data_IF_412148032198
#
_entry.id   IF_412148032198
#
_cell.length_a   1.000
_cell.length_b   1.000
_cell.length_c   1.000
_cell.angle_alpha   90.00
_cell.angle_beta   90.00
_cell.angle_gamma   90.00
#
_symmetry.space_group_name_H-M   'P 1'
#
loop_
_entity.id
_entity.type
_entity.pdbx_description
1 polymer ?
#
# COMPACT_ATOMS: atom_id res chain seq x y z
N UNK A 1 20.18 20.68 -47.39
CA UNK A 1 20.50 19.65 -46.67
C UNK A 1 21.15 20.28 -45.50
N UNK A 2 20.00 20.86 -44.16
CA UNK A 2 20.61 21.78 -43.31
C UNK A 2 20.33 20.87 -41.76
N UNK A 3 20.99 20.03 -41.48
CA UNK A 3 20.36 19.68 -39.74
C UNK A 3 20.80 20.19 -38.51
N UNK A 4 19.43 20.57 -38.30
CA UNK A 4 19.86 21.62 -36.82
C UNK A 4 19.61 20.38 -35.84
N UNK A 5 19.76 20.09 -34.41
CA UNK A 5 20.19 19.11 -33.79
C UNK A 5 18.52 19.41 -32.96
N UNK A 6 18.19 18.44 -32.65
CA UNK A 6 16.75 18.59 -31.81
C UNK A 6 17.72 18.13 -30.22
N UNK A 7 17.24 19.20 -29.91
CA UNK A 7 17.64 18.89 -28.02
C UNK A 7 16.43 18.27 -27.51
N UNK A 8 15.97 16.76 -27.19
CA UNK A 8 15.54 16.20 -26.31
C UNK A 8 15.60 17.16 -25.14
N UNK A 9 14.67 17.39 -24.18
CA UNK A 9 14.12 17.56 -22.79
C UNK A 9 14.70 16.15 -21.86
N UNK A 10 16.32 16.37 -21.50
CA UNK A 10 16.55 15.16 -20.43
C UNK A 10 15.71 15.56 -19.25
N UNK A 11 14.17 14.81 -19.35
CA UNK A 11 13.56 15.16 -18.52
C UNK A 11 14.18 13.54 -17.24
N UNK A 12 15.21 14.29 -16.56
CA UNK A 12 15.65 13.58 -15.11
C UNK A 12 14.53 13.65 -14.29
N UNK A 13 13.43 12.94 -14.64
CA UNK A 13 12.70 12.18 -13.53
C UNK A 13 13.07 10.74 -12.49
N UNK A 14 14.06 11.24 -11.99
CA UNK A 14 15.05 10.30 -10.95
C UNK A 14 14.61 10.66 -9.44
N UNK A 15 13.33 11.15 -8.76
CA UNK A 15 13.11 11.46 -7.57
C UNK A 15 12.96 9.93 -7.09
N UNK A 16 13.56 9.14 -6.60
CA UNK A 16 13.59 8.18 -5.89
C UNK A 16 13.06 8.93 -4.55
N UNK A 17 11.78 9.13 -4.38
CA UNK A 17 11.79 10.09 -3.35
C UNK A 17 11.30 8.81 -2.58
N UNK A 18 12.44 8.51 -1.02
CA UNK A 18 12.19 7.50 0.09
C UNK A 18 10.84 7.87 0.37
N UNK A 19 9.94 6.87 0.40
CA UNK A 19 8.81 6.84 1.25
C UNK A 19 8.91 6.58 2.75
N UNK A 20 9.41 6.97 3.08
CA UNK A 20 10.08 7.46 4.67
C UNK A 20 8.96 7.60 5.72
N UNK A 21 8.64 6.14 6.82
CA UNK A 21 7.68 6.65 7.57
C UNK A 21 6.77 5.01 8.16
N UNK A 22 7.32 3.86 7.29
CA UNK A 22 6.78 2.61 7.55
C UNK A 22 7.20 1.88 7.93
N UNK A 23 6.86 1.27 9.58
CA UNK A 23 8.43 0.31 10.01
C UNK A 23 8.07 -1.15 9.43
N UNK A 24 6.33 -1.38 8.67
CA UNK A 24 6.17 -3.07 8.19
C UNK A 24 6.57 -2.94 6.80
N UNK A 25 6.09 -3.30 5.82
CA UNK A 25 5.48 -3.11 4.32
C UNK A 25 4.55 -2.51 3.97
N UNK A 26 5.53 -1.91 2.61
CA UNK A 26 4.15 -0.61 1.77
C UNK A 26 3.28 -1.60 1.13
N UNK A 27 2.00 -1.16 1.12
CA UNK A 27 1.23 -1.78 -0.25
C UNK A 27 0.07 -0.64 -0.62
N UNK A 28 -0.11 -1.22 -1.81
CA UNK A 28 -0.80 -0.26 -3.05
C UNK A 28 -2.42 -1.36 -2.21
N UNK A 29 -3.28 -0.87 -2.14
CA UNK A 29 -4.30 -1.53 -1.05
C UNK A 29 -5.63 -1.04 -2.66
N UNK A 30 -6.24 -1.72 -3.03
CA UNK A 30 -7.60 -2.04 -3.68
C UNK A 30 -8.66 -2.08 -3.27
N UNK A 31 -8.54 -1.77 -1.98
CA UNK A 31 -9.79 -1.97 -1.19
C UNK A 31 -9.40 -1.17 0.75
N UNK A 32 -9.37 -0.44 1.08
CA UNK A 32 -9.09 -0.54 2.81
C UNK A 32 -10.17 -0.38 3.69
N UNK A 33 -10.45 -1.61 4.36
CA UNK A 33 -11.29 -1.54 5.46
C UNK A 33 -10.90 -1.53 6.47
N UNK A 34 -10.94 -0.26 7.39
CA UNK A 34 -11.09 0.08 8.98
C UNK A 34 -11.90 -1.14 9.99
N UNK A 35 -10.68 -1.55 10.81
CA UNK A 35 -11.01 -2.58 12.11
C UNK A 35 -12.86 -2.12 12.36
N UNK A 36 -12.77 -0.66 12.94
CA UNK A 36 -13.59 0.38 13.76
C UNK A 36 -15.10 0.43 12.83
N UNK A 37 -15.13 -1.01 11.12
CA UNK A 37 -16.05 -0.87 10.54
C UNK A 37 -16.25 -2.03 10.79
N UNK A 38 -15.87 -3.13 11.55
CA UNK A 38 -16.37 -4.57 11.48
C UNK A 38 -16.63 -4.84 12.93
N UNK A 39 -17.50 -5.84 12.96
CA UNK A 39 -17.86 -6.46 14.50
C UNK A 39 -16.41 -6.85 15.30
N UNK A 40 -16.26 -6.70 16.39
CA UNK A 40 -15.43 -7.42 16.77
C UNK A 40 -14.86 -8.91 16.79
N UNK A 41 -16.59 -9.48 16.42
CA UNK A 41 -16.66 -10.85 16.46
C UNK A 41 -15.77 -11.47 15.21
N UNK A 42 -16.00 -10.59 14.10
CA UNK A 42 -15.32 -11.33 12.74
C UNK A 42 -13.69 -10.57 12.51
N UNK A 43 -13.20 -9.69 13.57
CA UNK A 43 -11.50 -9.15 13.75
C UNK A 43 -11.40 -10.67 14.82
N UNK A 44 -12.13 -11.42 15.89
CA UNK A 44 -11.65 -11.85 16.71
C UNK A 44 -11.46 -13.66 15.79
N UNK A 45 -12.45 -13.49 14.82
CA UNK A 45 -11.83 -15.01 13.92
C UNK A 45 -10.96 -15.24 13.41
N UNK A 46 -10.32 -13.53 12.73
CA UNK A 46 -8.85 -13.59 12.13
C UNK A 46 -8.12 -13.75 13.19
N UNK A 47 -8.21 -13.56 14.16
CA UNK A 47 -6.99 -14.32 15.41
C UNK A 47 -6.33 -12.63 15.71
N UNK A 48 -6.97 -11.56 15.35
CA UNK A 48 -6.50 -10.23 15.09
C UNK A 48 -6.51 -9.41 16.58
N UNK A 49 -5.28 -8.95 17.12
CA UNK A 49 -5.60 -8.20 18.46
C UNK A 49 -6.24 -6.75 18.02
N UNK A 50 -7.26 -6.33 18.46
CA UNK A 50 -8.17 -4.74 18.10
C UNK A 50 -7.20 -3.78 18.11
N UNK A 51 -6.48 -3.51 17.59
CA UNK A 51 -5.53 -2.17 17.58
C UNK A 51 -7.27 -1.08 16.97
N UNK A 52 -7.84 -0.16 17.41
CA UNK A 52 -8.78 0.47 17.04
C UNK A 52 -8.47 1.07 15.73
N UNK A 53 -7.29 1.33 15.62
CA UNK A 53 -6.75 2.29 14.61
C UNK A 53 -5.81 1.79 13.24
N UNK A 54 -5.74 0.50 13.06
CA UNK A 54 -5.64 -0.34 12.11
C UNK A 54 -6.79 -0.93 10.79
N UNK A 55 -6.11 -1.14 9.61
CA UNK A 55 -7.11 -1.39 8.74
C UNK A 55 -6.86 -2.52 8.12
N UNK A 56 -7.83 -3.11 7.20
CA UNK A 56 -7.31 -4.46 6.57
C UNK A 56 -7.24 -3.52 5.09
N UNK A 57 -5.89 -4.33 4.01
CA UNK A 57 -5.80 -3.81 2.93
C UNK A 57 -6.23 -4.99 2.20
N UNK A 58 -7.53 -4.45 1.25
CA UNK A 58 -7.57 -5.70 0.06
C UNK A 58 -6.90 -5.79 -0.85
N UNK A 59 -6.85 -6.89 -1.33
CA UNK A 59 -5.58 -7.27 -3.03
C UNK A 59 -4.23 -6.27 -2.97
N UNK A 60 -3.73 -6.27 -2.09
CA UNK A 60 -2.63 -5.12 -1.64
C UNK A 60 -1.26 -5.75 -2.22
N UNK A 61 -0.92 -4.92 -3.50
CA UNK A 61 0.70 -5.28 -4.12
C UNK A 61 1.59 -4.77 -3.52
N UNK A 62 3.04 -5.17 -3.77
CA UNK A 62 4.27 -4.57 -2.53
C UNK A 62 4.06 -2.91 -3.58
N UNK A 63 4.67 -2.02 -2.53
CA UNK A 63 4.97 -0.55 -3.02
C UNK A 63 6.82 -0.72 -2.70
N UNK A 64 7.42 -0.56 -3.59
CA UNK A 64 8.71 -0.42 -3.48
C UNK A 64 9.61 0.50 -3.62
N UNK A 65 8.90 1.45 -4.15
CA UNK A 65 9.20 2.48 -4.32
C UNK A 65 8.14 3.95 -4.57
N UNK A 66 8.45 5.09 -4.83
CA UNK A 66 7.88 6.35 -5.27
C UNK A 66 7.26 6.41 -6.88
N UNK A 67 7.90 5.28 -7.78
CA UNK A 67 7.15 5.16 -8.88
C UNK A 67 6.17 4.23 -8.94
N UNK A 68 5.91 3.09 -8.02
CA UNK A 68 4.78 2.06 -7.70
C UNK A 68 3.74 2.92 -6.66
N UNK A 69 4.01 3.76 -5.70
CA UNK A 69 3.14 4.48 -4.83
C UNK A 69 2.39 5.68 -5.80
N UNK A 70 3.09 6.48 -7.00
CA UNK A 70 2.69 6.94 -7.88
C UNK A 70 1.48 6.30 -8.98
N UNK A 71 1.70 4.77 -9.39
CA UNK A 71 0.55 4.16 -10.05
C UNK A 71 -0.23 3.75 -9.14
N UNK A 72 -0.13 3.85 -7.81
CA UNK A 72 -0.94 2.93 -7.10
C UNK A 72 -2.04 4.42 -6.94
N UNK A 73 -1.33 5.49 -6.53
CA UNK A 73 -2.11 6.59 -7.14
C UNK A 73 -3.58 6.41 -8.03
N UNK A 74 -2.68 6.56 -9.32
CA UNK A 74 -3.53 6.84 -10.63
C UNK A 74 -4.48 5.74 -10.95
N UNK A 75 -4.55 5.12 -9.68
CA UNK A 75 -5.60 3.70 -10.12
C UNK A 75 -6.80 4.05 -9.11
N UNK A 76 -6.46 5.05 -8.26
CA UNK A 76 -7.43 5.20 -7.12
C UNK A 76 -7.09 4.52 -5.79
N UNK A 77 -6.14 3.50 -5.77
CA UNK A 77 -5.83 2.80 -4.92
C UNK A 77 -4.96 3.32 -3.51
N UNK A 78 -5.18 2.91 -2.34
CA UNK A 78 -4.49 3.90 -1.13
C UNK A 78 -3.20 2.70 -0.77
N UNK A 79 -2.58 3.71 -0.82
CA UNK A 79 -0.34 3.31 -0.35
C UNK A 79 -1.34 3.45 1.26
N UNK A 80 -0.87 1.77 1.93
CA UNK A 80 -0.96 1.51 3.40
C UNK A 80 0.44 0.90 3.65
N UNK A 81 0.60 1.38 5.18
CA UNK A 81 1.83 0.68 5.89
C UNK A 81 1.37 -0.98 6.60
N UNK A 82 1.88 -1.93 5.96
CA UNK A 82 1.27 -2.61 6.77
C UNK A 82 2.13 -3.38 7.88
N UNK A 83 1.69 -4.15 8.51
CA UNK A 83 2.62 -5.03 9.41
C UNK A 83 2.61 -6.32 9.19
N UNK A 84 3.90 -7.01 8.92
CA UNK A 84 4.97 -8.22 8.13
C UNK A 84 4.07 -9.26 8.87
N UNK A 85 3.53 -9.27 10.27
CA UNK A 85 2.76 -10.17 10.79
C UNK A 85 1.46 -10.44 10.23
N UNK A 86 1.54 -11.84 9.38
CA UNK A 86 0.12 -12.11 8.92
C UNK A 86 -0.87 -12.66 10.18
N UNK A 87 -2.40 -12.63 10.30
CA UNK A 87 -3.09 -13.53 11.12
C UNK A 87 -2.69 -14.84 10.94
N UNK A 88 -3.51 -15.35 12.58
CA UNK A 88 -2.96 -16.75 12.86
C UNK A 88 -3.76 -17.96 11.99
N UNK A 89 -4.25 -17.68 10.97
CA UNK A 89 -5.58 -18.07 9.99
C UNK A 89 -5.00 -18.15 8.60
N UNK A 90 -5.22 -19.25 8.04
CA UNK A 90 -4.96 -18.93 6.76
C UNK A 90 -5.91 -18.44 5.88
N UNK A 91 -5.87 -17.21 5.26
CA UNK A 91 -6.95 -16.55 4.38
C UNK A 91 -7.34 -16.90 3.20
N UNK A 92 -8.48 -17.21 3.06
CA UNK A 92 -8.95 -17.33 1.46
C UNK A 92 -9.37 -16.23 0.91
N UNK A 93 -8.70 -14.79 1.04
CA UNK A 93 -8.69 -13.50 0.21
C UNK A 93 -7.47 -13.09 0.46
N UNK A 94 -6.60 -12.32 -0.67
CA UNK A 94 -6.27 -11.70 -0.66
C UNK A 94 -5.69 -10.61 0.14
N UNK A 95 -5.81 -10.53 1.61
CA UNK A 95 -6.25 -9.04 2.60
C UNK A 95 -4.89 -9.59 3.65
N UNK A 96 -4.28 -8.12 4.12
CA UNK A 96 -3.64 -8.15 4.93
C UNK A 96 -3.99 -7.46 5.95
N UNK A 97 -3.58 -7.49 7.43
CA UNK A 97 -4.12 -6.91 8.30
C UNK A 97 -3.08 -6.47 9.07
N UNK A 98 -3.44 -5.18 10.11
CA UNK A 98 -2.30 -4.32 10.48
C UNK A 98 -1.73 -3.46 9.33
N UNK A 99 -2.72 -2.87 8.58
CA UNK A 99 -2.17 -1.45 7.82
C UNK A 99 -3.08 -0.52 8.58
N UNK A 100 -2.05 0.56 8.27
CA UNK A 100 -2.20 1.80 9.05
C UNK A 100 -2.06 2.86 7.35
N UNK A 101 -2.53 3.88 7.48
CA UNK A 101 -2.37 5.28 6.62
C UNK A 101 -1.18 5.81 6.65
N UNK A 102 -0.45 5.87 5.65
CA UNK A 102 1.02 6.84 5.70
C UNK A 102 0.74 8.77 5.17
#
# INVERSE_FOLDING_TARGET
>A
MKSILVLLPIITLAVAQNLEGCPGKLKCCAGVTPYSALPEEILAEYGVRPDPNANICGNGTAVDDQFDADICESVDHTVQCCDTRQPDVELNEDLTFGCYDI
#
